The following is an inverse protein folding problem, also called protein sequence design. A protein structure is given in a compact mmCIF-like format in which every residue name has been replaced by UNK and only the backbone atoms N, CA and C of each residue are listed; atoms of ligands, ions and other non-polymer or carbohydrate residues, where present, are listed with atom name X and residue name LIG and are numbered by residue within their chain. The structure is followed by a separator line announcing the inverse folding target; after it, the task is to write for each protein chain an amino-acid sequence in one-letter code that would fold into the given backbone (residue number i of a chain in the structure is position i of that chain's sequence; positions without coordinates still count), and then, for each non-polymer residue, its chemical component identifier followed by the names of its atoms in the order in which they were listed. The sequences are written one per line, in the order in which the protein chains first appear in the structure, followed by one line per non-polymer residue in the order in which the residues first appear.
data_IF_340414920084
#
_entry.id   IF_340414920084
#
_cell.length_a   1.000
_cell.length_b   1.000
_cell.length_c   1.000
_cell.angle_alpha   90.00
_cell.angle_beta   90.00
_cell.angle_gamma   90.00
#
_symmetry.space_group_name_H-M   'P 1'
#
loop_
_entity.id
_entity.type
_entity.pdbx_description
1 polymer ?
#
# COMPACT_ATOMS: atom_id res chain seq x y z
N UNK A 1 36.90 -41.91 7.79
CA UNK A 1 37.41 -40.24 7.74
C UNK A 1 37.99 -39.49 6.28
N UNK A 2 37.12 -38.59 6.09
CA UNK A 2 37.14 -37.88 4.84
C UNK A 2 36.47 -36.46 4.84
N UNK A 3 37.35 -35.76 5.44
CA UNK A 3 37.11 -34.27 5.47
C UNK A 3 37.19 -33.59 4.32
N UNK A 4 35.81 -33.49 3.62
CA UNK A 4 35.57 -32.46 2.42
C UNK A 4 35.45 -30.89 2.80
N UNK A 5 36.56 -29.93 2.43
CA UNK A 5 36.60 -28.61 2.86
C UNK A 5 35.50 -28.08 1.88
N UNK A 6 34.80 -27.51 1.78
CA UNK A 6 33.42 -26.20 1.62
C UNK A 6 34.90 -25.23 1.13
N UNK A 7 35.20 -24.44 0.28
CA UNK A 7 35.51 -23.03 -0.20
C UNK A 7 34.13 -22.56 -0.47
N UNK A 8 34.28 -21.00 0.51
CA UNK A 8 33.72 -19.83 0.46
C UNK A 8 34.21 -18.78 -0.28
N UNK A 9 33.04 -19.00 -1.82
CA UNK A 9 33.23 -18.14 -2.19
C UNK A 9 32.81 -16.33 -2.00
N UNK A 10 32.76 -15.54 -1.53
CA UNK A 10 32.53 -14.55 -0.84
C UNK A 10 31.90 -13.56 -2.56
N UNK A 11 31.32 -13.71 -2.78
CA UNK A 11 30.93 -12.40 -4.06
C UNK A 11 30.84 -11.29 -3.43
N UNK A 12 31.63 -10.11 -3.65
CA UNK A 12 31.83 -9.17 -3.12
C UNK A 12 31.01 -8.12 -4.96
N UNK A 13 29.50 -7.74 -4.29
CA UNK A 13 29.17 -6.63 -5.39
C UNK A 13 29.85 -5.28 -5.20
N UNK A 14 30.90 -5.15 -6.41
CA UNK A 14 31.16 -4.21 -6.95
C UNK A 14 30.45 -2.95 -7.48
N UNK A 15 30.11 -1.90 -6.76
CA UNK A 15 29.58 -1.15 -7.06
C UNK A 15 30.32 0.04 -8.53
N UNK A 16 29.48 0.00 -9.43
CA UNK A 16 30.33 0.31 -11.38
C UNK A 16 29.84 1.87 -11.17
N UNK A 17 30.14 2.75 -11.11
CA UNK A 17 30.40 3.89 -11.20
C UNK A 17 30.42 4.30 -12.66
N UNK A 18 29.39 4.09 -13.57
CA UNK A 18 30.02 4.70 -14.97
C UNK A 18 29.91 6.10 -15.03
N UNK A 19 31.22 5.94 -15.26
CA UNK A 19 31.66 7.70 -15.94
C UNK A 19 31.15 7.53 -17.69
N UNK A 20 30.33 8.86 -18.03
CA UNK A 20 30.44 9.04 -19.21
C UNK A 20 31.20 10.19 -19.81
N UNK A 21 31.94 9.39 -20.53
CA UNK A 21 32.93 10.01 -21.61
C UNK A 21 32.43 10.55 -22.76
N UNK A 22 31.99 12.01 -22.38
CA UNK A 22 31.85 12.68 -24.29
C UNK A 22 32.69 11.88 -25.29
N UNK A 23 32.47 12.02 -26.34
CA UNK A 23 33.66 12.17 -27.72
C UNK A 23 33.61 13.63 -28.06
N UNK A 24 34.86 13.85 -28.33
CA UNK A 24 35.68 14.96 -28.51
C UNK A 24 35.54 14.77 -29.86
N UNK A 25 35.02 15.81 -30.73
CA UNK A 25 35.46 16.01 -32.39
C UNK A 25 36.47 16.98 -32.64
N UNK A 26 37.07 16.58 -33.97
CA UNK A 26 38.72 17.21 -34.12
C UNK A 26 38.22 18.15 -34.77
N UNK A 27 38.85 19.70 -34.80
CA UNK A 27 38.62 20.50 -35.74
C UNK A 27 39.46 19.97 -36.91
N UNK A 28 38.84 20.60 -38.33
CA UNK A 28 39.45 20.47 -39.60
C UNK A 28 39.45 22.22 -39.72
N UNK A 29 40.78 22.86 -40.43
CA UNK A 29 41.47 23.98 -40.54
C UNK A 29 40.69 24.71 -41.93
N UNK A 30 40.56 25.69 -42.35
CA UNK A 30 40.70 26.60 -42.71
C UNK A 30 41.01 27.13 -44.50
N UNK A 31 40.75 27.86 -45.31
CA UNK A 31 40.78 29.41 -45.56
C UNK A 31 39.87 30.03 -46.02
N UNK A 32 39.95 31.53 -45.86
CA UNK A 32 40.02 32.60 -46.36
C UNK A 32 39.28 33.74 -45.80
N UNK A 33 39.98 34.94 -45.56
CA UNK A 33 39.03 36.44 -45.45
C UNK A 33 38.76 36.97 -46.43
N UNK A 34 37.76 37.73 -46.29
CA UNK A 34 38.29 38.97 -47.14
C UNK A 34 37.96 40.09 -45.81
N UNK A 35 38.37 40.95 -45.50
CA UNK A 35 38.45 42.16 -44.82
C UNK A 35 36.78 42.87 -44.86
N UNK A 36 36.65 43.89 -44.21
CA UNK A 36 35.30 44.89 -44.28
C UNK A 36 35.38 45.53 -42.70
N UNK A 37 35.60 46.84 -42.50
CA UNK A 37 35.82 47.54 -41.61
C UNK A 37 34.43 48.12 -40.58
N UNK A 38 35.26 48.53 -39.59
CA UNK A 38 34.72 49.14 -38.49
C UNK A 38 33.66 49.55 -38.43
N UNK A 39 32.57 49.43 -37.31
CA UNK A 39 31.63 50.31 -37.11
C UNK A 39 31.66 50.16 -35.50
N UNK A 40 32.22 50.71 -34.44
CA UNK A 40 32.18 50.33 -33.14
C UNK A 40 30.60 51.23 -31.89
N UNK A 41 29.74 49.82 -32.64
CA UNK A 41 28.41 50.45 -31.06
C UNK A 41 29.22 49.77 -29.86
N UNK A 42 29.33 50.51 -28.98
CA UNK A 42 29.13 50.53 -27.10
C UNK A 42 27.55 50.45 -26.96
N UNK A 43 28.00 48.23 -26.83
CA UNK A 43 26.54 48.03 -26.09
C UNK A 43 26.73 48.07 -24.35
N UNK A 44 26.42 49.08 -24.18
CA UNK A 44 26.31 49.24 -22.11
C UNK A 44 25.84 47.84 -22.26
N UNK A 45 27.06 46.82 -20.81
CA UNK A 45 26.35 45.73 -20.27
C UNK A 45 25.88 45.78 -19.56
N UNK A 46 24.59 45.91 -19.42
CA UNK A 46 23.56 45.56 -17.87
C UNK A 46 23.57 44.84 -17.30
N UNK A 47 24.41 45.00 -16.05
CA UNK A 47 24.54 44.15 -15.30
C UNK A 47 23.52 43.54 -14.93
N UNK A 48 23.46 41.87 -15.33
CA UNK A 48 21.89 41.65 -14.53
C UNK A 48 22.05 41.52 -12.78
N UNK A 49 21.09 42.17 -12.76
CA UNK A 49 20.88 42.00 -11.52
C UNK A 49 20.74 40.98 -10.39
N UNK A 50 21.76 40.32 -9.97
CA UNK A 50 21.89 38.79 -9.51
C UNK A 50 21.15 38.72 -8.13
N UNK A 51 20.51 39.77 -7.73
CA UNK A 51 19.70 39.29 -6.06
C UNK A 51 18.46 38.65 -6.47
N UNK A 52 18.69 37.44 -5.34
CA UNK A 52 17.39 36.16 -5.17
C UNK A 52 16.40 37.35 -5.09
N UNK A 53 15.49 36.95 -6.57
CA UNK A 53 14.29 37.44 -6.64
C UNK A 53 13.63 36.16 -5.10
N UNK A 54 12.89 37.24 -4.36
CA UNK A 54 12.28 37.12 -3.18
C UNK A 54 11.10 36.60 -3.93
N UNK A 55 10.05 35.42 -4.00
CA UNK A 55 8.87 35.22 -4.13
C UNK A 55 7.85 35.30 -2.98
N UNK A 56 6.83 36.02 -3.00
CA UNK A 56 5.92 36.52 -1.83
C UNK A 56 5.12 35.18 -1.77
N UNK A 57 5.06 35.30 -0.34
CA UNK A 57 4.20 34.30 -0.29
C UNK A 57 2.83 34.09 -0.47
N UNK A 58 2.13 32.67 -0.77
CA UNK A 58 0.81 32.72 -1.24
C UNK A 58 -0.59 32.96 0.01
N UNK A 59 -1.83 33.33 -0.14
CA UNK A 59 -2.26 32.75 0.89
C UNK A 59 -3.62 31.93 1.03
N UNK A 60 -3.99 31.25 1.97
CA UNK A 60 -5.01 30.40 2.51
C UNK A 60 -6.45 31.36 2.25
N UNK A 61 -7.51 31.08 1.39
CA UNK A 61 -8.63 31.81 1.26
C UNK A 61 -9.73 30.68 1.84
N UNK A 62 -9.44 29.45 1.57
CA UNK A 62 -10.35 28.26 2.27
C UNK A 62 -9.84 27.10 2.58
N UNK A 63 -10.19 26.26 3.25
CA UNK A 63 -9.77 24.74 3.42
C UNK A 63 -10.61 23.92 3.45
N UNK A 64 -10.83 22.87 3.10
CA UNK A 64 -11.67 21.66 3.26
C UNK A 64 -10.90 20.56 3.88
N UNK A 65 -10.79 19.75 4.31
CA UNK A 65 -10.30 18.26 5.19
C UNK A 65 -10.81 16.95 4.55
N UNK A 66 -10.73 16.56 4.52
CA UNK A 66 -10.89 15.05 4.23
C UNK A 66 -10.93 14.15 5.20
N UNK A 67 -12.12 13.11 5.37
CA UNK A 67 -12.37 12.25 6.97
C UNK A 67 -11.27 11.02 6.18
N UNK A 68 -10.98 10.93 4.48
CA UNK A 68 -10.33 9.66 4.16
C UNK A 68 -9.34 10.09 2.82
N UNK A 69 -8.08 9.70 3.00
CA UNK A 69 -7.18 10.27 2.25
C UNK A 69 -7.27 9.92 0.60
N UNK A 70 -7.62 10.27 -0.37
CA UNK A 70 -7.13 10.15 -1.86
C UNK A 70 -5.63 9.64 -2.01
N UNK A 71 -5.81 8.81 -2.86
CA UNK A 71 -4.41 8.32 -3.31
C UNK A 71 -4.35 8.77 -4.87
N UNK A 72 -3.12 9.50 -5.03
CA UNK A 72 -2.48 10.72 -6.52
C UNK A 72 -1.58 9.90 -6.84
N UNK A 73 -0.95 9.79 -8.17
CA UNK A 73 0.17 10.28 -8.56
C UNK A 73 0.49 11.45 -9.32
N UNK A 74 2.12 11.88 -8.99
CA UNK A 74 1.98 13.65 -9.29
C UNK A 74 2.66 13.05 -10.87
N UNK A 75 2.22 13.64 -11.80
CA UNK A 75 2.22 14.01 -13.05
C UNK A 75 2.57 14.74 -13.60
N UNK A 76 3.02 16.16 -12.83
CA UNK A 76 3.95 17.52 -13.42
C UNK A 76 4.03 18.10 -11.76
N UNK A 77 4.90 19.11 -12.11
CA UNK A 77 4.89 20.17 -11.27
C UNK A 77 5.49 20.40 -10.24
N UNK A 78 5.66 21.02 -9.31
CA UNK A 78 6.53 20.73 -8.17
C UNK A 78 5.60 20.83 -6.18
N UNK A 79 6.22 20.03 -5.24
CA UNK A 79 5.75 20.21 -3.87
C UNK A 79 6.38 21.07 -3.21
N UNK A 80 5.47 22.06 -3.20
CA UNK A 80 5.60 23.11 -2.08
C UNK A 80 5.58 22.48 -0.30
N UNK A 81 6.77 23.26 0.37
CA UNK A 81 7.09 22.62 1.86
C UNK A 81 5.70 23.59 2.58
N UNK A 82 5.37 24.86 1.99
CA UNK A 82 4.30 25.52 2.45
C UNK A 82 3.20 26.24 2.06
N UNK A 83 2.26 26.28 2.45
CA UNK A 83 1.19 27.03 1.89
C UNK A 83 1.25 28.37 1.25
N UNK A 84 2.10 28.83 1.62
CA UNK A 84 2.93 30.20 1.14
C UNK A 84 3.52 29.96 -0.27
N UNK A 85 3.69 28.72 -0.86
CA UNK A 85 4.11 28.74 -2.59
C UNK A 85 5.48 28.49 -2.68
N UNK A 86 6.23 29.19 -1.77
CA UNK A 86 7.59 30.37 -2.13
C UNK A 86 8.73 29.44 -1.80
N UNK A 87 8.78 27.75 -1.24
CA UNK A 87 9.89 26.74 -1.04
C UNK A 87 8.98 25.52 -1.43
N UNK A 88 10.17 25.30 -2.44
CA UNK A 88 9.79 23.40 -3.12
C UNK A 88 10.73 22.11 -2.41
N UNK A 89 9.83 21.51 -2.14
CA UNK A 89 10.58 20.26 -1.46
C UNK A 89 11.09 19.55 -2.44
N UNK A 90 10.44 19.36 -3.88
CA UNK A 90 11.21 18.93 -5.13
C UNK A 90 9.87 19.00 -6.19
N UNK A 91 10.43 18.45 -7.73
CA UNK A 91 9.73 18.08 -9.24
C UNK A 91 8.67 16.95 -9.29
N UNK A 92 7.99 16.61 -10.44
CA UNK A 92 7.18 15.84 -9.89
C UNK A 92 8.38 14.51 -10.47
N UNK A 93 9.61 15.03 -11.01
CA UNK A 93 10.68 13.81 -11.63
C UNK A 93 10.72 13.09 -10.42
N UNK A 94 11.61 13.61 -9.11
CA UNK A 94 11.66 13.19 -8.14
C UNK A 94 10.86 12.35 -7.15
N UNK A 95 9.70 12.25 -7.94
CA UNK A 95 8.97 12.12 -6.85
C UNK A 95 7.75 10.75 -8.11
N UNK A 96 8.79 10.74 -9.05
CA UNK A 96 7.79 9.68 -10.16
C UNK A 96 6.93 8.26 -9.64
N UNK A 97 7.26 7.66 -8.53
CA UNK A 97 7.11 6.42 -8.06
C UNK A 97 6.53 6.51 -6.38
N UNK A 98 6.46 7.88 -6.18
CA UNK A 98 5.51 8.13 -4.91
C UNK A 98 4.56 8.12 -5.31
N UNK A 99 3.59 7.52 -4.17
CA UNK A 99 2.43 7.76 -4.44
C UNK A 99 2.12 8.81 -3.14
N UNK A 100 0.98 9.79 -3.33
CA UNK A 100 0.83 10.76 -2.57
C UNK A 100 -0.81 10.84 -2.09
N UNK A 101 -1.00 10.92 -0.49
CA UNK A 101 -2.31 10.53 0.18
C UNK A 101 -2.75 12.18 -0.17
N UNK A 102 -4.09 13.07 -0.16
CA UNK A 102 -4.27 13.91 0.03
C UNK A 102 -5.35 14.02 1.08
N UNK A 103 -5.04 14.81 2.32
CA UNK A 103 -5.56 15.03 3.57
C UNK A 103 -6.32 16.56 3.65
N UNK A 104 -6.03 17.43 2.71
CA UNK A 104 -6.64 18.52 2.77
C UNK A 104 -6.67 18.99 1.68
N UNK A 105 -7.50 19.65 1.13
CA UNK A 105 -7.74 21.19 -0.34
C UNK A 105 -7.67 22.17 -0.05
N UNK A 106 -7.48 23.60 -0.30
CA UNK A 106 -7.53 24.79 -0.48
C UNK A 106 -7.77 25.43 -1.52
N UNK A 107 -8.34 26.33 -1.18
CA UNK A 107 -8.29 27.46 -2.47
C UNK A 107 -7.18 28.23 -1.59
N UNK A 108 -6.20 29.06 -2.88
CA UNK A 108 -5.03 29.94 -2.00
C UNK A 108 -5.05 30.61 -3.04
N UNK A 109 -4.74 31.90 -2.63
CA UNK A 109 -4.85 33.24 -3.54
C UNK A 109 -3.43 33.98 -3.43
N UNK A 110 -3.04 33.56 -4.72
CA UNK A 110 -1.46 33.46 -5.70
C UNK A 110 -1.15 35.31 -6.15
N UNK A 111 -2.13 36.67 -5.65
CA UNK A 111 -2.05 37.59 -6.02
C UNK A 111 -0.79 38.38 -6.15
N UNK A 112 0.08 38.21 -5.00
CA UNK A 112 1.11 38.53 -4.67
C UNK A 112 2.12 37.83 -5.43
N UNK A 113 2.15 36.53 -6.01
CA UNK A 113 2.74 35.76 -7.17
C UNK A 113 2.48 35.96 -8.61
N UNK A 114 1.92 37.09 -8.55
CA UNK A 114 1.05 37.57 -10.24
C UNK A 114 0.13 36.67 -10.68
N UNK A 115 -0.29 35.40 -10.12
CA UNK A 115 -1.63 34.84 -10.39
C UNK A 115 -2.89 35.26 -9.57
N UNK A 116 -4.00 34.18 -10.02
CA UNK A 116 -5.02 33.93 -9.31
C UNK A 116 -5.27 32.85 -8.29
N UNK A 117 -6.57 32.74 -7.58
CA UNK A 117 -7.09 31.78 -6.92
C UNK A 117 -6.35 30.76 -8.18
N UNK A 118 -6.28 29.26 -6.97
CA UNK A 118 -6.20 28.03 -7.62
C UNK A 118 -6.37 26.91 -6.75
N UNK A 119 -7.13 25.50 -6.69
CA UNK A 119 -6.84 24.64 -5.73
C UNK A 119 -5.65 24.20 -5.75
N UNK A 120 -5.48 23.51 -4.81
CA UNK A 120 -4.11 22.78 -3.98
C UNK A 120 -4.84 22.03 -3.09
N UNK A 121 -3.48 20.93 -3.14
CA UNK A 121 -3.80 19.89 -2.17
C UNK A 121 -2.59 19.48 -1.68
N UNK A 122 -3.11 19.53 0.06
CA UNK A 122 -1.97 18.95 0.73
C UNK A 122 -1.89 17.48 0.97
N UNK A 123 -0.51 16.88 0.64
CA UNK A 123 -0.22 15.74 0.69
C UNK A 123 0.21 15.65 1.37
N UNK A 124 0.55 13.84 1.32
CA UNK A 124 1.59 12.67 2.20
C UNK A 124 2.28 12.09 1.70
N UNK A 125 3.22 11.76 1.43
CA UNK A 125 3.96 10.31 0.85
C UNK A 125 3.40 9.03 1.53
N UNK A 126 2.82 7.78 1.03
CA UNK A 126 2.28 6.74 1.71
C UNK A 126 3.40 6.33 3.06
N UNK A 127 4.62 6.50 3.27
CA UNK A 127 5.05 6.18 4.39
C UNK A 127 5.37 7.36 5.38
N UNK A 128 4.68 8.33 5.32
CA UNK A 128 4.50 9.73 5.73
C UNK A 128 5.33 10.62 5.72
N UNK A 129 6.69 10.34 5.07
CA UNK A 129 8.02 10.86 5.30
C UNK A 129 8.03 11.77 4.67
N UNK A 130 7.33 12.23 3.68
CA UNK A 130 7.37 13.59 2.97
C UNK A 130 5.96 14.31 2.76
N UNK A 131 5.49 15.27 2.89
CA UNK A 131 4.22 16.03 2.76
C UNK A 131 4.62 17.70 1.89
N UNK A 132 3.43 18.55 1.83
CA UNK A 132 3.78 19.61 1.19
C UNK A 132 2.31 20.11 0.14
N UNK A 133 2.12 20.78 0.10
CA UNK A 133 1.71 21.67 -1.01
C UNK A 133 1.42 21.19 -2.64
N UNK A 134 0.61 20.53 -3.55
CA UNK A 134 0.85 20.22 -4.79
C UNK A 134 -0.62 20.83 -5.38
N UNK A 135 -0.45 21.64 -6.54
CA UNK A 135 -1.22 22.03 -7.31
C UNK A 135 -2.45 20.78 -7.84
N UNK A 136 -3.49 21.04 -7.64
CA UNK A 136 -4.39 19.77 -8.11
C UNK A 136 -4.32 19.12 -9.40
N UNK A 137 -4.64 20.28 -10.52
CA UNK A 137 -3.76 19.67 -12.14
C UNK A 137 -2.28 19.42 -11.91
N UNK A 138 -1.41 18.87 -11.04
CA UNK A 138 -0.18 18.44 -11.13
C UNK A 138 -0.17 16.89 -10.94
N UNK A 139 -1.86 16.66 -10.20
CA UNK A 139 -1.80 15.34 -9.83
C UNK A 139 -2.87 14.81 -10.80
N UNK A 140 -2.73 13.10 -11.09
CA UNK A 140 -3.52 12.29 -11.07
C UNK A 140 -4.26 11.41 -10.09
N UNK A 141 -5.30 10.80 -10.47
CA UNK A 141 -6.20 10.04 -9.33
C UNK A 141 -5.94 8.86 -9.74
N UNK A 142 -5.53 8.34 -8.69
CA UNK A 142 -5.73 6.54 -9.25
C UNK A 142 -6.05 5.69 -8.04
N UNK A 143 -7.64 6.01 -7.16
CA UNK A 143 -8.53 5.57 -6.59
C UNK A 143 -9.38 4.88 -7.69
N UNK A 144 -10.12 3.61 -7.44
CA UNK A 144 -11.22 3.31 -8.05
C UNK A 144 -12.54 4.41 -7.50
N UNK A 145 -12.88 4.94 -7.83
CA UNK A 145 -13.98 5.84 -7.88
C UNK A 145 -14.40 5.99 -6.30
N UNK A 146 -15.65 6.15 -5.31
CA UNK A 146 -16.09 6.70 -4.13
C UNK A 146 -15.28 6.02 -3.05
N UNK A 147 -14.81 6.34 -2.25
CA UNK A 147 -14.28 5.71 -1.22
C UNK A 147 -15.26 5.66 -0.19
N UNK A 148 -16.67 5.82 0.06
CA UNK A 148 -17.62 5.81 0.91
C UNK A 148 -18.55 4.55 0.63
N UNK A 149 -18.21 3.14 0.60
CA UNK A 149 -19.07 2.14 0.05
C UNK A 149 -18.77 1.02 1.16
N UNK A 150 -19.77 1.17 2.20
CA UNK A 150 -20.46 0.09 2.67
C UNK A 150 -21.24 -0.57 2.02
N UNK A 151 -20.25 -2.05 1.90
CA UNK A 151 -20.93 -3.20 0.79
C UNK A 151 -22.55 -3.67 1.83
N UNK A 152 -23.45 -4.31 0.67
CA UNK A 152 -24.39 -4.80 1.32
C UNK A 152 -23.61 -6.15 1.95
N UNK A 153 -24.61 -6.51 3.07
CA UNK A 153 -24.20 -7.50 4.09
C UNK A 153 -22.70 -7.05 5.03
N UNK A 154 -22.08 -5.40 4.62
CA UNK A 154 -20.97 -5.34 5.47
C UNK A 154 -21.21 -5.68 7.16
N UNK A 155 -22.04 -5.49 7.51
CA UNK A 155 -22.63 -5.19 8.79
C UNK A 155 -22.81 -6.44 10.03
N UNK A 156 -22.37 -7.93 8.71
CA UNK A 156 -22.39 -8.83 9.24
C UNK A 156 -21.31 -8.87 10.38
N UNK A 157 -20.04 -8.07 9.68
CA UNK A 157 -18.58 -8.24 10.97
C UNK A 157 -18.55 -6.43 11.48
N UNK A 158 -19.46 -5.71 11.82
CA UNK A 158 -19.79 -4.75 12.32
C UNK A 158 -19.14 -4.14 13.62
N UNK A 159 -19.46 -5.63 14.59
CA UNK A 159 -18.66 -5.83 15.74
C UNK A 159 -17.38 -6.22 16.07
N UNK A 160 -17.11 -6.84 14.80
CA UNK A 160 -16.00 -7.91 14.73
C UNK A 160 -14.31 -7.02 15.16
N UNK A 161 -13.75 -7.59 15.34
CA UNK A 161 -11.95 -7.35 14.91
C UNK A 161 -11.46 -8.43 14.37
N UNK A 162 -11.21 -7.87 13.48
CA UNK A 162 -10.31 -8.75 12.03
C UNK A 162 -8.54 -8.25 12.10
N UNK A 163 -7.81 -9.61 12.45
CA UNK A 163 -6.37 -9.64 12.02
C UNK A 163 -5.67 -9.41 10.87
N UNK A 164 -5.48 -9.22 10.27
CA UNK A 164 -4.43 -9.49 8.76
C UNK A 164 -2.99 -10.12 9.04
N UNK A 165 -2.23 -11.15 8.41
CA UNK A 165 -1.24 -11.55 8.98
C UNK A 165 -1.06 -11.73 7.24
N UNK A 166 0.29 -11.55 7.16
CA UNK A 166 1.10 -11.86 5.89
C UNK A 166 2.09 -11.13 5.62
N UNK A 167 2.59 -11.13 4.29
CA UNK A 167 3.78 -10.42 3.63
C UNK A 167 3.66 -8.88 3.98
N UNK A 168 4.76 -8.61 2.42
CA UNK A 168 5.05 -7.08 1.99
C UNK A 168 3.09 -6.98 1.59
N UNK A 169 2.77 -7.30 0.92
CA UNK A 169 1.30 -7.16 -0.25
C UNK A 169 0.37 -6.92 1.27
N UNK A 170 0.62 -7.68 2.17
CA UNK A 170 -0.70 -7.79 3.05
C UNK A 170 -0.18 -6.11 4.51
N UNK A 171 1.18 -6.15 4.34
CA UNK A 171 1.64 -4.89 4.81
C UNK A 171 1.15 -3.49 4.07
N UNK A 172 1.15 -3.63 2.95
CA UNK A 172 0.45 -2.18 2.14
C UNK A 172 1.83 -1.70 1.41
N UNK A 173 3.08 -2.71 1.29
CA UNK A 173 4.33 -2.12 0.53
C UNK A 173 4.12 -2.49 -1.20
N UNK A 174 4.52 -1.09 -1.71
CA UNK A 174 3.88 -0.41 -3.11
C UNK A 174 5.35 -1.00 -3.96
N UNK A 175 6.78 -1.83 -3.25
CA UNK A 175 7.62 -1.65 -3.96
C UNK A 175 8.51 -0.27 -3.62
N UNK A 176 8.28 0.31 -3.45
CA UNK A 176 8.93 2.09 -2.83
C UNK A 176 8.39 1.77 -1.44
N UNK A 177 7.63 1.79 -0.92
CA UNK A 177 7.11 2.03 0.29
C UNK A 177 5.71 1.72 0.86
N UNK A 178 5.95 1.52 2.15
CA UNK A 178 4.82 0.99 2.76
C UNK A 178 3.73 2.46 2.60
N UNK A 179 2.46 2.15 1.95
CA UNK A 179 1.37 2.76 1.79
C UNK A 179 0.47 2.92 3.05
N UNK A 180 -0.07 4.29 3.68
CA UNK A 180 -1.30 4.24 4.56
C UNK A 180 -2.17 3.62 4.76
N UNK A 181 -2.93 3.35 3.19
CA UNK A 181 -3.75 2.52 2.46
C UNK A 181 -3.48 1.20 1.41
N UNK A 182 -2.71 0.58 2.43
CA UNK A 182 -3.02 -1.38 1.83
C UNK A 182 -4.06 -1.66 1.59
N UNK A 183 -4.29 -2.82 1.48
CA UNK A 183 -5.62 -3.71 1.54
C UNK A 183 -6.26 -3.71 2.52
N UNK A 184 -5.82 -4.15 4.17
CA UNK A 184 -6.45 -4.15 5.26
C UNK A 184 -6.80 -2.60 5.46
N UNK A 185 -6.59 -1.41 5.37
CA UNK A 185 -7.13 -0.35 5.48
C UNK A 185 -8.13 0.14 4.79
N UNK A 186 -8.58 -0.46 3.22
CA UNK A 186 -9.48 -0.46 2.48
C UNK A 186 -10.56 -1.59 3.22
N UNK A 187 -10.39 -2.49 3.01
CA UNK A 187 -11.03 -3.63 3.47
C UNK A 187 -11.65 -3.45 5.16
N UNK A 188 -11.05 -2.48 6.12
CA UNK A 188 -11.74 -1.80 7.40
C UNK A 188 -12.89 -1.02 6.82
N UNK A 189 -12.64 -0.38 5.16
CA UNK A 189 -13.76 1.13 4.92
C UNK A 189 -14.82 0.00 4.49
N UNK A 190 -14.16 -0.54 3.67
CA UNK A 190 -15.39 -1.62 3.13
C UNK A 190 -16.76 -2.56 3.97
N UNK A 191 -15.90 -3.50 5.25
CA UNK A 191 -16.42 -3.76 6.32
C UNK A 191 -16.76 -2.80 7.04
N UNK A 192 -16.77 -1.98 6.85
CA UNK A 192 -16.96 -0.70 8.39
C UNK A 192 -16.48 -1.14 9.76
N UNK A 193 -15.92 -2.40 10.35
CA UNK A 193 -15.39 -2.38 11.13
C UNK A 193 -13.70 -2.26 11.10
N UNK A 194 -12.98 -2.80 12.54
CA UNK A 194 -11.78 -2.43 12.78
C UNK A 194 -10.47 -3.55 12.36
N UNK A 195 -9.63 -3.47 11.60
CA UNK A 195 -8.82 -4.28 10.94
C UNK A 195 -7.58 -3.74 11.51
N UNK A 196 -6.67 -4.80 12.43
CA UNK A 196 -5.37 -4.69 13.05
C UNK A 196 -4.71 -4.99 11.74
N UNK A 197 -3.19 -5.00 11.57
CA UNK A 197 -2.70 -5.17 10.57
C UNK A 197 -1.20 -5.45 11.02
N UNK A 198 -1.05 -7.08 11.08
CA UNK A 198 0.36 -7.86 11.66
C UNK A 198 1.42 -8.10 10.37
N UNK A 199 0.80 -7.88 9.47
CA UNK A 199 1.96 -8.17 8.32
C UNK A 199 3.23 -7.27 8.75
N UNK A 200 4.32 -8.03 7.99
CA UNK A 200 5.61 -7.82 7.75
C UNK A 200 6.12 -7.91 5.99
N UNK A 201 6.85 -7.26 6.08
CA UNK A 201 8.04 -7.15 4.78
C UNK A 201 9.19 -8.30 4.15
N UNK A 202 8.50 -8.97 3.79
CA UNK A 202 9.69 -10.37 3.53
C UNK A 202 9.46 -11.31 4.60
N UNK A 203 8.48 -11.49 5.44
CA UNK A 203 7.41 -12.68 6.07
C UNK A 203 7.27 -13.43 5.10
N UNK A 204 7.30 -14.41 5.55
CA UNK A 204 7.50 -16.12 4.83
C UNK A 204 6.44 -16.81 5.69
N UNK A 205 5.71 -17.71 4.54
CA UNK A 205 5.18 -18.64 5.47
C UNK A 205 5.67 -19.98 6.25
N UNK A 206 7.07 -20.41 5.85
CA UNK A 206 7.81 -21.53 6.78
C UNK A 206 8.81 -20.29 7.50
N UNK A 207 9.22 -21.38 8.36
CA UNK A 207 10.74 -20.74 9.01
C UNK A 207 11.79 -20.36 7.60
N UNK A 208 12.71 -19.48 7.34
CA UNK A 208 12.94 -19.32 6.89
C UNK A 208 14.79 -18.84 7.19
N UNK A 209 15.17 -19.43 8.69
CA UNK A 209 16.34 -19.52 9.26
C UNK A 209 17.11 -18.32 9.39
N UNK A 210 18.09 -17.49 8.57
CA UNK A 210 18.67 -16.44 8.84
C UNK A 210 17.57 -15.10 8.55
N UNK A 211 17.03 -15.35 7.80
CA UNK A 211 15.76 -14.97 6.62
C UNK A 211 15.23 -14.78 7.37
N UNK A 212 14.21 -15.39 8.19
CA UNK A 212 13.39 -15.23 9.31
C UNK A 212 12.94 -13.39 9.84
N UNK A 213 11.39 -13.66 9.95
CA UNK A 213 11.44 -11.90 10.23
C UNK A 213 9.92 -12.36 11.32
N UNK A 214 9.85 -10.77 11.96
CA UNK A 214 9.40 -11.16 13.35
C UNK A 214 7.43 -11.41 13.05
N UNK A 215 7.49 -10.83 11.86
CA UNK A 215 6.27 -11.10 10.99
C UNK A 215 5.98 -12.77 10.51
N UNK A 216 6.60 -13.66 10.05
CA UNK A 216 6.62 -15.33 9.63
C UNK A 216 5.14 -15.96 10.29
N UNK A 217 4.64 -16.55 9.70
CA UNK A 217 3.20 -17.24 10.17
C UNK A 217 3.62 -17.92 11.26
N UNK A 218 4.38 -18.89 11.76
CA UNK A 218 4.84 -19.35 13.08
C UNK A 218 5.27 -17.72 14.10
N UNK A 219 5.99 -17.05 13.83
CA UNK A 219 6.16 -16.16 14.86
C UNK A 219 4.88 -15.43 15.01
N UNK A 220 4.17 -14.77 14.17
CA UNK A 220 3.00 -13.81 14.44
C UNK A 220 1.84 -15.00 15.04
N UNK A 221 1.70 -16.17 14.88
CA UNK A 221 0.53 -16.90 15.26
C UNK A 221 1.33 -17.09 16.74
N UNK A 222 2.48 -17.08 17.23
CA UNK A 222 2.95 -17.24 18.53
C UNK A 222 2.89 -16.15 19.27
N UNK A 223 2.88 -14.90 18.62
CA UNK A 223 2.95 -13.69 19.11
C UNK A 223 1.44 -13.03 19.87
N UNK A 224 0.58 -13.53 18.77
CA UNK A 224 -1.28 -13.11 18.79
C UNK A 224 -1.99 -13.62 19.93
N UNK A 225 -2.30 -12.72 20.79
CA UNK A 225 -3.85 -13.70 21.43
C UNK A 225 -4.85 -13.47 20.77
N UNK A 226 -5.41 -14.50 20.16
CA UNK A 226 -6.80 -14.78 19.14
C UNK A 226 -7.93 -14.20 19.77
N UNK A 227 -7.59 -14.56 21.37
CA UNK A 227 -8.87 -14.39 22.11
C UNK A 227 -9.32 -12.86 21.87
N UNK A 228 -8.93 -12.01 21.68
CA UNK A 228 -9.22 -10.65 20.97
C UNK A 228 -9.74 -10.42 19.51
N UNK A 229 -9.80 -11.62 19.04
CA UNK A 229 -10.32 -11.06 17.43
C UNK A 229 -11.44 -12.35 17.14
N UNK A 230 -12.43 -11.56 16.40
CA UNK A 230 -13.07 -12.84 16.01
C UNK A 230 -12.87 -13.44 14.62
N UNK A 231 -11.91 -12.77 14.21
CA UNK A 231 -11.92 -12.94 12.31
C UNK A 231 -9.97 -12.82 11.75
N UNK A 232 -9.51 -13.72 11.70
CA UNK A 232 -8.27 -13.36 11.00
C UNK A 232 -8.46 -13.94 9.99
N UNK A 233 -7.20 -13.38 8.65
CA UNK A 233 -6.92 -13.44 7.45
C UNK A 233 -5.16 -13.76 7.55
N UNK A 234 -5.09 -14.88 6.61
CA UNK A 234 -3.69 -15.21 6.17
C UNK A 234 -3.44 -15.36 4.84
N UNK A 235 -2.23 -14.50 4.28
CA UNK A 235 -1.82 -14.32 3.37
C UNK A 235 -0.10 -14.60 3.07
N UNK A 236 0.36 -15.87 2.63
CA UNK A 236 1.85 -15.89 2.54
C UNK A 236 2.20 -16.34 1.58
N UNK A 237 3.71 -17.02 1.40
CA UNK A 237 3.73 -17.62 0.37
C UNK A 237 4.61 -17.63 -0.74
N UNK A 238 4.63 -16.32 -0.83
CA UNK A 238 5.36 -15.34 -2.38
C UNK A 238 6.92 -15.34 -2.01
N UNK A 239 7.22 -15.33 -0.85
CA UNK A 239 8.65 -15.05 -0.40
C UNK A 239 9.30 -16.63 -0.12
N UNK A 240 8.84 -17.59 0.18
CA UNK A 240 8.74 -19.03 0.27
C UNK A 240 9.05 -19.56 -0.97
N UNK A 241 8.47 -18.77 -2.46
CA UNK A 241 8.46 -19.39 -3.16
C UNK A 241 9.96 -18.69 -4.31
N UNK A 242 10.49 -18.04 -3.78
CA UNK A 242 11.06 -16.65 -4.79
C UNK A 242 12.33 -16.76 -3.70
N UNK A 243 12.40 -16.99 -1.88
CA UNK A 243 13.80 -16.94 -1.34
C UNK A 243 14.00 -17.86 -0.53
N UNK A 244 13.26 -19.36 -0.42
CA UNK A 244 13.67 -19.90 0.38
C UNK A 244 14.07 -21.80 -0.55
N UNK A 245 14.26 -22.82 0.10
CA UNK A 245 14.33 -23.56 -0.37
C UNK A 245 12.92 -24.54 0.24
N UNK A 246 12.17 -23.98 0.99
CA UNK A 246 10.89 -24.50 1.85
C UNK A 246 10.62 -25.76 0.72
N UNK A 247 10.21 -27.01 1.32
CA UNK A 247 9.30 -27.45 0.29
C UNK A 247 8.30 -27.91 0.20
N UNK A 248 7.59 -27.99 -0.84
CA UNK A 248 5.42 -28.01 -0.43
C UNK A 248 4.82 -28.69 0.97
N UNK A 249 5.66 -29.84 1.12
CA UNK A 249 5.24 -30.51 2.56
C UNK A 249 5.65 -29.45 3.54
N UNK A 250 6.93 -28.91 3.70
CA UNK A 250 6.68 -28.19 4.85
C UNK A 250 5.61 -26.87 4.73
N UNK A 251 5.13 -26.09 3.40
CA UNK A 251 4.37 -25.20 3.12
C UNK A 251 3.34 -25.78 3.57
N UNK A 252 2.47 -27.06 3.47
CA UNK A 252 1.81 -27.67 4.25
C UNK A 252 1.57 -27.72 5.55
N UNK A 253 2.68 -28.64 5.66
CA UNK A 253 2.58 -28.84 7.63
C UNK A 253 2.66 -27.49 8.68
N UNK A 254 3.50 -26.32 7.70
CA UNK A 254 3.53 -25.14 8.57
C UNK A 254 1.98 -24.52 8.42
N UNK A 255 1.49 -24.32 7.85
CA UNK A 255 0.34 -23.79 7.65
C UNK A 255 -0.95 -24.47 8.25
N UNK A 256 -1.11 -26.07 8.15
CA UNK A 256 -1.99 -26.91 8.66
C UNK A 256 -1.28 -26.54 10.04
N UNK A 257 -0.34 -26.62 11.00
CA UNK A 257 -0.24 -26.70 12.42
C UNK A 257 -0.52 -25.22 13.00
N UNK A 258 -0.14 -23.84 12.16
CA UNK A 258 -0.61 -22.70 12.33
C UNK A 258 -2.48 -22.41 12.45
N UNK A 259 -2.92 -22.98 11.81
CA UNK A 259 -4.78 -23.12 11.12
C UNK A 259 -5.29 -23.93 13.08
N UNK A 260 -4.73 -24.95 13.26
CA UNK A 260 -4.74 -25.55 14.24
C UNK A 260 -4.56 -24.88 15.58
N UNK A 261 -3.49 -24.00 15.73
CA UNK A 261 -3.15 -23.65 16.71
C UNK A 261 -4.00 -22.53 17.07
N UNK A 262 -4.46 -21.47 16.42
CA UNK A 262 -4.94 -20.69 16.30
C UNK A 262 -6.47 -21.11 16.27
N UNK A 263 -6.89 -21.91 15.65
CA UNK A 263 -8.54 -22.64 16.07
C UNK A 263 -8.29 -23.29 17.90
N UNK A 264 -7.40 -24.02 18.35
CA UNK A 264 -6.77 -24.45 19.72
C UNK A 264 -7.28 -23.00 20.14
N UNK A 265 -7.07 -21.97 20.37
CA UNK A 265 -6.73 -20.68 21.17
C UNK A 265 -8.11 -20.16 21.10
N UNK A 266 -9.00 -19.99 19.82
CA UNK A 266 -9.93 -19.23 19.84
C UNK A 266 -10.95 -20.35 19.13
N UNK A 267 -11.96 -21.24 19.65
CA UNK A 267 -12.56 -21.90 18.52
C UNK A 267 -13.76 -21.20 17.94
N UNK A 268 -13.90 -20.20 18.46
CA UNK A 268 -15.07 -19.48 17.36
C UNK A 268 -14.45 -18.03 16.63
N UNK A 269 -12.88 -18.33 16.45
CA UNK A 269 -12.62 -17.83 15.50
C UNK A 269 -12.81 -17.83 13.89
N UNK A 270 -13.15 -17.08 12.71
CA UNK A 270 -13.64 -17.15 11.50
C UNK A 270 -12.25 -17.00 11.17
N UNK A 271 -11.49 -17.89 10.37
CA UNK A 271 -10.29 -17.72 9.60
C UNK A 271 -10.84 -17.90 7.72
N UNK A 272 -10.01 -16.83 7.07
CA UNK A 272 -9.72 -16.66 5.80
C UNK A 272 -8.13 -17.02 5.08
N UNK A 273 -8.23 -17.58 4.60
CA UNK A 273 -7.05 -17.77 3.84
C UNK A 273 -7.30 -16.96 2.45
N UNK A 274 -5.96 -16.42 2.15
CA UNK A 274 -5.79 -15.93 0.64
C UNK A 274 -4.78 -16.00 0.11
N UNK A 275 -4.47 -16.77 -1.12
CA UNK A 275 -3.75 -17.48 -1.86
C UNK A 275 -3.00 -16.59 -2.40
N UNK A 276 -1.74 -16.67 -2.76
CA UNK A 276 -0.64 -15.34 -3.58
C UNK A 276 -1.07 -15.14 -5.15
N UNK A 277 -1.16 -13.57 -4.89
CA UNK A 277 -1.37 -13.48 -6.29
C UNK A 277 -0.39 -13.72 -7.05
N UNK A 278 -0.53 -13.53 -8.60
CA UNK A 278 0.43 -13.86 -9.48
C UNK A 278 1.57 -12.70 -9.33
N UNK A 279 3.01 -13.14 -10.15
CA UNK A 279 3.97 -12.58 -9.79
C UNK A 279 4.26 -12.21 -11.23
N UNK A 280 5.49 -11.33 -11.22
CA UNK A 280 6.10 -11.12 -12.65
C UNK A 280 7.58 -11.43 -11.82
N UNK A 281 8.50 -12.19 -12.49
CA UNK A 281 9.98 -12.09 -12.01
C UNK A 281 10.69 -12.26 -13.69
N UNK A 282 11.37 -11.13 -14.09
CA UNK A 282 11.84 -10.15 -14.98
C UNK A 282 11.34 -10.47 -16.35
N UNK A 283 10.16 -10.12 -15.75
CA UNK A 283 8.74 -9.61 -16.97
C UNK A 283 8.07 -10.55 -17.36
N UNK A 284 8.30 -11.73 -16.73
CA UNK A 284 7.65 -13.55 -17.22
C UNK A 284 6.74 -13.50 -16.28
N UNK A 285 5.56 -13.92 -16.28
CA UNK A 285 4.56 -14.38 -15.45
C UNK A 285 4.99 -15.59 -14.32
N UNK A 286 5.22 -15.76 -13.10
CA UNK A 286 5.78 -16.99 -12.58
C UNK A 286 4.87 -17.94 -12.26
N UNK A 287 3.47 -18.13 -13.09
CA UNK A 287 2.65 -18.75 -12.41
C UNK A 287 2.88 -20.39 -12.68
N UNK A 288 3.80 -20.76 -13.84
CA UNK A 288 4.25 -21.96 -14.62
C UNK A 288 5.72 -21.61 -14.33
N UNK A 289 6.16 -20.87 -13.50
CA UNK A 289 7.79 -21.39 -13.97
C UNK A 289 7.86 -21.67 -12.32
N UNK A 290 9.36 -22.85 -12.33
CA UNK A 290 9.82 -22.85 -11.28
C UNK A 290 10.87 -21.90 -10.59
N UNK A 291 10.55 -21.52 -9.07
CA UNK A 291 10.66 -20.73 -8.45
C UNK A 291 12.20 -20.93 -7.55
N UNK A 292 12.96 -20.69 -6.81
CA UNK A 292 13.53 -20.42 -6.30
C UNK A 292 13.83 -22.12 -5.00
N UNK A 293 12.13 -21.97 -4.74
CA UNK A 293 12.00 -23.00 -3.79
C UNK A 293 12.22 -24.72 -4.60
N UNK A 294 12.29 -24.47 -5.68
CA UNK A 294 11.70 -25.75 -6.73
C UNK A 294 10.26 -25.97 -6.96
N UNK A 295 9.41 -24.91 -6.97
CA UNK A 295 7.95 -25.34 -7.25
C UNK A 295 7.41 -24.33 -8.19
N UNK A 296 6.23 -24.33 -8.78
CA UNK A 296 5.70 -23.41 -9.29
C UNK A 296 4.67 -22.62 -8.55
N UNK A 297 4.14 -20.89 -8.99
CA UNK A 297 3.34 -20.41 -8.19
C UNK A 297 2.34 -21.00 -8.40
N UNK A 298 1.41 -22.17 -9.11
CA UNK A 298 0.24 -22.89 -9.20
C UNK A 298 0.46 -23.94 -8.22
N UNK A 299 1.56 -24.76 -8.03
CA UNK A 299 1.65 -25.50 -7.38
C UNK A 299 1.86 -25.65 -5.91
N UNK A 300 2.46 -24.02 -5.51
CA UNK A 300 2.35 -23.61 -4.12
C UNK A 300 0.61 -23.25 -3.86
N UNK A 301 0.05 -22.60 -4.70
CA UNK A 301 -1.61 -22.11 -4.18
C UNK A 301 -2.19 -23.12 -4.47
N UNK A 302 -2.18 -24.36 -4.94
CA UNK A 302 -2.86 -25.49 -4.76
C UNK A 302 -2.60 -26.52 -3.60
N UNK A 303 -1.43 -26.33 -3.34
CA UNK A 303 -0.85 -26.58 -1.90
C UNK A 303 -1.58 -25.88 -0.67
N UNK A 304 -1.51 -24.88 -0.46
CA UNK A 304 -2.16 -24.00 0.49
C UNK A 304 -4.02 -24.26 0.75
N UNK A 305 -3.80 -24.15 -0.67
CA UNK A 305 -5.77 -24.04 -0.99
C UNK A 305 -5.81 -25.80 -0.50
N UNK A 306 -5.15 -26.98 -0.60
CA UNK A 306 -5.52 -28.20 -0.13
C UNK A 306 -5.51 -28.05 1.55
N UNK A 307 -4.40 -27.36 2.08
CA UNK A 307 -5.00 -27.30 3.59
C UNK A 307 -6.02 -26.53 3.93
N UNK A 308 -6.18 -25.21 3.32
CA UNK A 308 -7.22 -24.71 3.32
C UNK A 308 -8.68 -25.31 3.87
N UNK A 309 -9.34 -26.46 2.44
CA UNK A 309 -9.94 -27.25 2.42
C UNK A 309 -9.48 -28.20 3.63
N UNK A 310 -8.79 -29.21 3.57
CA UNK A 310 -8.51 -29.93 4.82
C UNK A 310 -9.07 -29.64 6.19
N UNK A 311 -8.77 -28.14 6.49
CA UNK A 311 -9.17 -27.32 7.89
C UNK A 311 -10.35 -26.58 7.79
N UNK A 312 -11.16 -27.10 6.57
CA UNK A 312 -12.24 -26.05 6.57
C UNK A 312 -12.65 -24.43 6.73
N UNK A 313 -11.03 -24.10 6.40
CA UNK A 313 -10.99 -22.58 6.15
C UNK A 313 -11.52 -22.01 4.67
N UNK A 314 -12.47 -21.15 4.59
CA UNK A 314 -12.63 -20.91 3.22
C UNK A 314 -11.64 -20.09 2.85
N UNK A 315 -11.22 -20.03 1.55
CA UNK A 315 -9.89 -19.11 0.72
C UNK A 315 -9.91 -19.05 -0.45
N UNK A 316 -9.60 -17.43 -0.66
CA UNK A 316 -9.93 -16.68 -1.88
C UNK A 316 -8.89 -17.28 -2.85
N UNK A 317 -8.92 -17.55 -3.76
CA UNK A 317 -8.21 -17.53 -5.31
C UNK A 317 -8.62 -16.46 -6.29
N UNK A 318 -7.59 -15.61 -6.47
CA UNK A 318 -7.23 -14.77 -7.17
C UNK A 318 -7.89 -15.28 -8.66
N UNK A 319 -6.98 -16.40 -8.92
CA UNK A 319 -7.87 -17.02 -10.70
C UNK A 319 -9.72 -16.88 -10.42
N UNK A 320 -10.21 -17.30 -9.69
CA UNK A 320 -11.94 -17.47 -9.19
C UNK A 320 -12.56 -16.10 -9.29
N UNK A 321 -11.87 -15.31 -8.63
CA UNK A 321 -12.47 -14.41 -7.98
C UNK A 321 -12.44 -12.75 -9.04
N UNK A 322 -10.80 -12.75 -9.19
CA UNK A 322 -10.85 -11.98 -9.99
C UNK A 322 -9.68 -11.91 -11.22
N UNK A 323 -9.78 -12.58 -11.91
CA UNK A 323 -8.95 -12.90 -13.18
C UNK A 323 -8.55 -12.05 -13.93
N UNK A 324 -9.31 -11.25 -13.94
CA UNK A 324 -8.70 -9.60 -14.30
C UNK A 324 -7.73 -8.74 -13.85
N UNK A 325 -7.83 -9.24 -12.62
CA UNK A 325 -6.83 -8.19 -11.64
C UNK A 325 -5.48 -8.45 -11.74
N UNK A 326 -4.41 -8.87 -12.40
CA UNK A 326 -3.26 -8.86 -12.54
C UNK A 326 -3.19 -10.11 -13.85
N UNK A 327 -2.69 -9.10 -14.85
CA UNK A 327 -2.79 -10.15 -16.09
C UNK A 327 -1.44 -9.59 -16.54
N UNK A 328 -0.79 -10.52 -17.96
CA UNK A 328 0.08 -10.26 -18.57
C UNK A 328 0.35 -9.20 -19.46
N UNK A 329 -1.38 -8.17 -19.53
CA UNK A 329 -1.56 -7.12 -20.30
C UNK A 329 -1.35 -5.82 -18.94
N UNK A 330 -1.93 -6.26 -17.94
CA UNK A 330 -2.03 -4.44 -17.39
C UNK A 330 -0.88 -4.61 -16.01
N UNK A 331 0.08 -6.45 -16.03
CA UNK A 331 0.69 -5.90 -14.61
C UNK A 331 1.37 -4.98 -14.48
N UNK A 332 2.12 -4.17 -15.21
CA UNK A 332 3.24 -3.28 -15.19
C UNK A 332 2.00 -1.65 -14.54
N UNK A 333 0.74 -1.84 -15.12
CA UNK A 333 0.03 -0.59 -13.98
C UNK A 333 -0.67 -1.39 -13.04
N UNK A 334 -0.53 -2.60 -12.77
CA UNK A 334 -0.85 -2.80 -11.28
C UNK A 334 -0.31 -2.84 -10.61
N UNK A 335 1.12 -3.32 -10.72
CA UNK A 335 2.13 -3.30 -9.95
C UNK A 335 3.07 -1.70 -10.03
N UNK A 336 3.20 -1.37 -8.74
CA UNK A 336 3.79 -0.01 -8.75
C UNK A 336 5.13 -0.29 -9.27
N UNK A 337 5.35 -1.33 -8.48
CA UNK A 337 7.19 -2.00 -9.38
C UNK A 337 6.92 -2.83 -10.20
N UNK A 338 6.20 -2.51 -11.20
CA UNK A 338 6.03 -3.71 -12.13
C UNK A 338 6.41 -4.95 -12.37
N UNK A 339 6.39 -5.56 -11.06
CA UNK A 339 6.31 -6.84 -10.32
C UNK A 339 5.57 -8.07 -9.43
N UNK A 340 5.69 -7.51 -8.49
CA UNK A 340 5.44 -7.74 -7.74
C UNK A 340 4.27 -6.89 -6.82
N UNK A 341 4.33 -5.65 -5.76
CA UNK A 341 3.99 -5.02 -5.07
C UNK A 341 3.08 -4.37 -5.86
N UNK A 342 1.77 -4.20 -5.20
CA UNK A 342 0.42 -3.62 -5.77
C UNK A 342 0.68 -1.88 -5.69
N UNK A 343 0.11 -1.58 -6.67
CA UNK A 343 -0.21 -0.26 -6.72
C UNK A 343 -1.61 0.47 -5.79
N UNK A 344 -1.53 1.66 -5.59
CA UNK A 344 -2.61 2.05 -4.81
C UNK A 344 -3.99 1.11 -5.39
N UNK A 345 -4.31 1.70 -6.29
CA UNK A 345 -5.42 1.71 -6.71
C UNK A 345 -5.47 -0.24 -6.91
N UNK A 346 -4.73 -0.52 -7.50
CA UNK A 346 -4.87 -2.37 -6.94
C UNK A 346 -5.16 -2.87 -5.61
N UNK A 347 -4.37 -1.91 -4.37
CA UNK A 347 -4.77 -2.43 -3.52
C UNK A 347 -6.19 -2.22 -3.03
N UNK A 348 -6.73 -1.09 -3.80
CA UNK A 348 -8.62 -0.60 -3.10
C UNK A 348 -9.62 -2.32 -3.86
N UNK A 349 -9.00 -2.30 -5.09
CA UNK A 349 -9.39 -3.35 -5.99
C UNK A 349 -9.32 -4.42 -5.05
N UNK A 350 -8.41 -4.99 -4.55
CA UNK A 350 -7.72 -6.56 -3.71
C UNK A 350 -8.68 -6.35 -2.69
N UNK A 351 -8.97 -4.95 -2.03
CA UNK A 351 -9.79 -4.84 -1.03
C UNK A 351 -10.84 -5.28 -0.70
N UNK A 352 -11.73 -4.67 -2.06
CA UNK A 352 -12.78 -4.44 -2.33
C UNK A 352 -13.82 -6.38 -3.01
N UNK A 353 -12.73 -6.63 -3.58
CA UNK A 353 -12.81 -8.17 -3.63
C UNK A 353 -12.65 -9.26 -2.80
N UNK A 354 -11.62 -9.26 -1.74
CA UNK A 354 -11.81 -9.89 -0.87
C UNK A 354 -12.68 -9.42 0.57
N UNK A 355 -13.56 -8.30 0.37
CA UNK A 355 -14.47 -7.82 1.08
C UNK A 355 -15.48 -9.08 0.88
N UNK A 356 -15.33 -8.53 -0.32
CA UNK A 356 -17.11 -9.39 -1.08
C UNK A 356 -17.10 -11.08 -0.59
N UNK A 357 -15.81 -11.69 -0.86
CA UNK A 357 -15.38 -12.80 -0.79
C UNK A 357 -15.57 -13.18 1.03
N UNK A 358 -15.11 -11.92 1.97
CA UNK A 358 -15.58 -12.59 3.59
C UNK A 358 -16.80 -12.17 3.69
N UNK A 359 -18.24 -11.54 3.00
CA UNK A 359 -19.00 -11.08 3.42
C UNK A 359 -20.04 -12.72 2.49
N UNK A 360 -19.50 -13.07 1.28
CA UNK A 360 -20.17 -14.18 0.88
C UNK A 360 -20.00 -15.38 1.31
N UNK A 361 -19.04 -15.63 2.24
CA UNK A 361 -18.15 -16.95 2.83
C UNK A 361 -18.62 -16.87 4.59
N UNK A 362 -19.44 -15.55 4.71
CA UNK A 362 -19.46 -15.29 6.60
C UNK A 362 -20.45 -16.27 7.16
N UNK A 363 -19.83 -17.31 8.13
CA UNK A 363 -20.60 -18.32 8.66
C UNK A 363 -21.88 -18.00 9.18
N UNK A 364 -23.39 -18.85 7.75
CA UNK A 364 -24.43 -18.82 8.17
C UNK A 364 -25.20 -18.89 9.82
N UNK A 365 -24.33 -19.38 10.28
CA UNK A 365 -24.93 -19.68 11.89
C UNK A 365 -24.68 -18.47 12.94
N UNK A 366 -23.28 -17.85 12.74
CA UNK A 366 -22.91 -16.46 13.11
C UNK A 366 -24.23 -15.21 13.30
N UNK A 367 -24.68 -15.06 11.45
CA UNK A 367 -25.58 -14.26 11.45
C UNK A 367 -26.67 -13.68 11.98
N UNK A 368 -27.08 -14.96 12.68
CA UNK A 368 -28.41 -14.83 13.73
C UNK A 368 -28.15 -14.23 14.73
N UNK A 369 -26.84 -14.55 15.58
CA UNK A 369 -26.24 -13.92 17.02
C UNK A 369 -26.00 -12.54 16.83
N UNK A 370 -25.20 -11.95 15.60
CA UNK A 370 -25.03 -10.61 15.16
C UNK A 370 -26.36 -9.61 15.35
N UNK A 371 -27.80 -10.11 14.89
CA UNK A 371 -28.92 -9.50 14.48
C UNK A 371 -29.54 -9.86 16.33
N UNK A 372 -29.16 -10.57 16.81
CA UNK A 372 -29.72 -10.88 18.04
C UNK A 372 -29.11 -10.11 19.20
N UNK A 373 -28.24 -9.94 19.24
CA UNK A 373 -27.27 -8.79 19.90
C UNK A 373 -28.15 -7.79 20.07
N UNK A 374 -28.23 -6.81 18.50
CA UNK A 374 -28.73 -5.59 18.22
C UNK A 374 -30.19 -5.59 18.99
N UNK A 375 -30.86 -6.25 18.85
CA UNK A 375 -32.19 -6.56 19.56
C UNK A 375 -32.11 -6.42 20.76
N UNK A 376 -31.39 -6.47 21.59
CA UNK A 376 -30.98 -6.48 23.04
C UNK A 376 -30.79 -4.75 23.68
N UNK A 377 -29.62 -4.48 22.56
CA UNK A 377 -28.90 -3.58 23.10
C UNK A 377 -29.94 -2.03 22.73
N UNK A 378 -31.31 -2.12 21.76
CA UNK A 378 -31.83 -1.02 21.71
C UNK A 378 -33.59 -0.70 22.55
N UNK A 379 -33.00 -1.98 23.04
CA UNK A 379 -34.76 -1.66 24.27
C UNK A 379 -34.06 -1.47 25.71
N UNK A 380 -32.63 -1.59 25.75
CA UNK A 380 -32.43 -0.61 27.55
C UNK A 380 -31.83 0.62 26.99
N UNK A 381 -32.20 1.52 26.64
CA UNK A 381 -32.46 3.06 26.15
C UNK A 381 -33.26 3.82 26.35
N UNK A 382 -34.74 3.05 26.45
CA UNK A 382 -36.22 3.72 26.87
C UNK A 382 -36.74 3.67 27.91
N UNK A 383 -35.96 3.73 29.25
CA UNK A 383 -36.44 3.82 30.38
C UNK A 383 -35.80 4.07 31.91
N UNK A 384 -35.75 5.64 31.59
CA UNK A 384 -35.20 6.08 33.09
C UNK A 384 -35.90 7.57 32.78
N UNK A 385 -37.08 8.08 32.39
CA UNK A 385 -37.87 9.13 32.77
C UNK A 385 -38.79 9.27 33.63
N UNK A 386 -38.65 9.50 35.08
CA UNK A 386 -39.90 9.56 35.71
C UNK A 386 -39.57 10.48 37.11
N UNK A 387 -39.98 11.46 36.99
CA UNK A 387 -40.63 12.52 37.55
C UNK A 387 -39.71 12.54 39.18
N UNK A 388 -39.64 14.01 38.94
CA UNK A 388 -39.54 15.19 40.59
C UNK A 388 -40.69 15.83 40.17
N UNK A 389 -41.30 15.77 41.03
CA UNK A 389 -42.49 16.97 41.68
C UNK A 389 -41.97 17.69 42.49
N UNK A 390 -42.03 19.02 42.24
CA UNK A 390 -42.66 20.21 42.93
C UNK A 390 -42.65 19.75 44.42
N UNK A 391 -42.05 20.33 45.22
CA UNK A 391 -42.42 20.69 46.98
C UNK A 391 -42.34 21.94 46.81
N UNK A 392 -42.92 22.88 47.22
CA UNK A 392 -42.81 24.43 47.33
C UNK A 392 -43.05 24.55 49.25
N UNK A 393 -42.11 25.29 49.43
CA UNK A 393 -42.35 25.74 50.70
C UNK A 393 -41.87 27.01 51.48
N UNK A 394 -42.53 27.51 51.52
CA UNK A 394 -41.86 29.27 51.99
C UNK A 394 -41.22 29.02 53.05
N UNK A 395 -40.09 30.18 53.71
CA UNK A 395 -39.74 30.94 54.26
C UNK A 395 -38.64 31.76 54.05
#
# INVERSE_FOLDING_TARGET
MNKRFYIATAITAALGVAALMTPAHAAATDPTTPTSTSSSSTKSKTSKDTTPKVIPAATIVSTEDYDQPLPYHMKSGYVYTTSGLNKTLGSAKNFAKITWYTYKKAVIDRSAQGKGNSVWYYVKSGSGKQSGWVWHGSLQDISEGTFNIAMKNSDYFKSDKIITMGDSITAGYDGYETLDAGYPTWLSRYLGTTVDNAAYNGAFLCDAGDMSTPGDLGTTVSDTNFAKYDVATIAYGTNDYGHTDSTIDQIKNTLDSNIKKMKAENKNLIIYGFLPITRYDNNQNSDDIVGQAGYTMNELRAAEAQVYEDNNVPYLNWADVDPDLITDANHIDRFNDGRLHPAAKTYQLMARDIAKFMIDNFPKDQIKKSTSTKKTTTKSTTATKKTTTKTSTNY
#
